data_IF_092796564781
#
_entry.id   IF_092796564781
#
_cell.length_a   1.000
_cell.length_b   1.000
_cell.length_c   1.000
_cell.angle_alpha   90.00
_cell.angle_beta   90.00
_cell.angle_gamma   90.00
#
_symmetry.space_group_name_H-M   'P 1'
#
loop_
_entity.id
_entity.type
_entity.pdbx_description
1 polymer ?
#
# COMPACT_ATOMS: atom_id res chain seq x y z
N UNK A 1 -17.62 19.17 -2.90
CA UNK A 1 -16.67 19.41 -2.37
C UNK A 1 -16.02 19.24 -3.76
N UNK A 2 -15.50 20.59 -4.03
CA UNK A 2 -14.50 20.47 -5.16
C UNK A 2 -13.14 19.61 -4.94
N UNK A 3 -13.03 18.08 -5.35
CA UNK A 3 -11.69 17.05 -5.12
C UNK A 3 -10.29 18.45 -5.34
N UNK A 4 -9.70 18.11 -4.38
CA UNK A 4 -8.14 18.68 -4.21
C UNK A 4 -7.46 18.29 -5.17
N UNK A 5 -7.65 17.46 -6.41
CA UNK A 5 -7.28 17.17 -7.69
C UNK A 5 -8.32 17.65 -8.86
N UNK A 6 -8.90 18.41 -8.93
CA UNK A 6 -10.07 18.37 -9.85
C UNK A 6 -9.92 19.16 -11.26
N UNK A 7 -8.91 19.88 -10.99
CA UNK A 7 -8.22 21.24 -12.28
C UNK A 7 -7.03 20.53 -12.29
N UNK A 8 -6.59 20.28 -13.51
CA UNK A 8 -4.67 20.03 -13.89
C UNK A 8 -4.14 18.70 -13.03
N UNK A 9 -3.99 17.32 -13.73
CA UNK A 9 -2.91 16.90 -14.09
C UNK A 9 -2.31 16.58 -15.39
N UNK A 10 -1.87 17.90 -15.87
CA UNK A 10 -1.00 17.84 -16.44
C UNK A 10 0.52 16.41 -16.51
N UNK A 11 0.42 15.55 -17.40
CA UNK A 11 1.65 14.54 -17.08
C UNK A 11 1.95 13.94 -15.99
N UNK A 12 0.92 13.07 -15.47
CA UNK A 12 1.77 12.42 -14.30
C UNK A 12 2.92 12.07 -14.24
N UNK A 13 3.84 12.60 -13.86
CA UNK A 13 5.60 12.58 -13.67
C UNK A 13 5.60 10.97 -12.87
N UNK A 14 7.23 10.47 -12.58
CA UNK A 14 7.54 9.41 -12.28
C UNK A 14 6.18 9.30 -11.08
N UNK A 15 5.67 7.57 -11.29
CA UNK A 15 5.13 7.49 -10.25
C UNK A 15 5.78 7.29 -8.78
N UNK A 16 4.95 7.58 -7.32
CA UNK A 16 5.81 8.17 -6.37
C UNK A 16 6.48 6.65 -6.13
N UNK A 17 8.07 6.46 -5.34
CA UNK A 17 8.15 5.19 -4.51
C UNK A 17 7.70 5.56 -3.41
N UNK A 18 7.47 4.29 -2.55
CA UNK A 18 6.56 3.96 -0.93
C UNK A 18 7.78 3.42 -0.88
N UNK A 19 8.35 3.32 0.76
CA UNK A 19 9.34 2.76 1.59
C UNK A 19 8.43 2.61 2.84
N UNK A 20 7.84 1.47 2.64
CA UNK A 20 7.24 0.64 4.35
C UNK A 20 8.14 -0.19 4.91
N UNK A 21 8.18 0.51 6.29
CA UNK A 21 8.91 -0.34 7.45
C UNK A 21 8.17 -1.32 8.23
N UNK A 22 7.74 -2.46 8.24
CA UNK A 22 7.20 -2.93 8.84
C UNK A 22 8.46 -4.53 9.93
N UNK A 23 8.11 -5.04 11.00
CA UNK A 23 8.81 -6.03 11.77
C UNK A 23 8.25 -7.33 11.95
N UNK A 24 8.93 -8.36 11.34
CA UNK A 24 8.50 -9.65 11.23
C UNK A 24 9.29 -10.83 12.06
N UNK A 25 8.69 -11.71 12.64
CA UNK A 25 9.49 -12.90 13.46
C UNK A 25 9.81 -13.65 12.37
N UNK A 26 10.92 -14.67 12.70
CA UNK A 26 11.82 -15.11 11.81
C UNK A 26 10.85 -16.57 11.43
N UNK A 27 9.54 -16.81 12.22
CA UNK A 27 8.61 -18.41 11.98
C UNK A 27 7.42 -17.48 10.94
N UNK A 28 7.22 -16.36 10.90
CA UNK A 28 6.28 -15.70 9.85
C UNK A 28 6.88 -16.02 8.84
N UNK A 29 5.78 -16.66 7.46
CA UNK A 29 6.28 -16.24 6.23
C UNK A 29 6.11 -15.07 5.45
N UNK A 30 6.91 -14.37 5.07
CA UNK A 30 6.98 -13.34 3.85
C UNK A 30 5.85 -13.41 3.09
N UNK A 31 5.82 -14.47 2.48
CA UNK A 31 4.95 -14.25 1.16
C UNK A 31 3.27 -14.02 1.72
N UNK A 32 2.38 -14.46 2.40
CA UNK A 32 1.18 -14.43 3.60
C UNK A 32 1.34 -13.14 3.99
N UNK A 33 2.73 -12.26 3.91
CA UNK A 33 2.29 -11.09 4.26
C UNK A 33 2.42 -9.85 3.15
N UNK A 34 3.26 -10.53 2.15
CA UNK A 34 3.25 -9.80 0.46
C UNK A 34 1.74 -10.16 -0.03
N UNK A 35 1.09 -11.10 0.27
CA UNK A 35 -0.30 -11.15 -0.36
C UNK A 35 -1.18 -10.94 -0.05
N UNK A 36 -1.10 -10.61 1.36
CA UNK A 36 -2.18 -9.88 2.30
C UNK A 36 -2.29 -8.70 1.97
N UNK A 37 -1.27 -7.78 1.68
CA UNK A 37 -0.88 -5.91 2.22
C UNK A 37 -0.73 -5.68 0.80
N UNK A 38 0.00 -6.34 -0.53
CA UNK A 38 0.23 -5.78 -1.76
C UNK A 38 -0.61 -6.32 -3.02
N UNK A 39 -0.94 -5.76 -3.52
CA UNK A 39 -1.82 -5.95 -4.88
C UNK A 39 -0.79 -6.63 -6.12
N UNK A 40 -1.81 -7.36 -6.86
CA UNK A 40 -0.52 -7.81 -7.63
C UNK A 40 0.25 -6.85 -9.09
N UNK A 41 -0.30 -5.15 -8.46
CA UNK A 41 0.59 -4.25 -9.28
C UNK A 41 1.77 -3.95 -8.88
N UNK A 42 1.52 -3.51 -7.77
CA UNK A 42 2.26 -3.09 -6.59
C UNK A 42 3.48 -4.09 -6.17
N UNK A 43 3.26 -5.70 -6.34
CA UNK A 43 4.22 -6.91 -6.34
C UNK A 43 5.42 -7.12 -7.45
N UNK A 44 4.15 -6.34 -8.82
CA UNK A 44 5.69 -6.60 -10.03
C UNK A 44 6.75 -5.06 -9.55
N UNK A 45 7.20 -4.07 -8.88
CA UNK A 45 7.76 -3.32 -8.69
C UNK A 45 8.19 -3.77 -7.09
N UNK A 46 7.84 -4.47 -6.06
CA UNK A 46 7.80 -4.89 -4.71
C UNK A 46 9.68 -5.18 -5.02
N UNK A 47 10.32 -4.78 -3.53
CA UNK A 47 11.92 -5.06 -3.09
C UNK A 47 11.46 -5.33 -1.70
N UNK A 48 11.82 -6.13 -0.90
CA UNK A 48 11.98 -6.12 0.34
C UNK A 48 13.47 -6.28 0.78
N UNK A 49 13.97 -6.06 1.81
CA UNK A 49 15.14 -5.54 2.01
C UNK A 49 14.71 -6.08 3.27
N UNK A 50 16.06 -7.01 4.52
CA UNK A 50 16.15 -6.83 5.71
C UNK A 50 16.73 -5.52 6.11
N UNK A 51 16.48 -4.73 7.12
CA UNK A 51 17.20 -3.71 7.49
C UNK A 51 17.96 -4.14 8.62
N UNK A 52 17.56 -4.70 10.07
CA UNK A 52 17.83 -4.74 11.12
C UNK A 52 17.37 -5.82 11.74
N UNK A 53 18.21 -6.83 12.94
CA UNK A 53 17.66 -7.27 13.84
C UNK A 53 16.98 -6.41 15.24
N UNK A 54 15.76 -6.21 15.07
CA UNK A 54 15.17 -5.34 16.55
C UNK A 54 15.15 -6.11 17.59
N UNK A 55 14.97 -7.59 17.97
CA UNK A 55 14.79 -8.02 19.14
C UNK A 55 15.40 -9.75 18.49
N UNK A 56 16.20 -10.92 19.19
CA UNK A 56 15.57 -12.01 19.39
C UNK A 56 14.31 -12.85 18.70
N UNK A 57 14.94 -13.25 17.17
CA UNK A 57 13.76 -14.03 16.35
C UNK A 57 13.08 -12.83 15.68
N UNK A 58 13.14 -11.67 15.51
CA UNK A 58 12.59 -10.67 14.77
C UNK A 58 13.74 -9.65 14.23
N UNK A 59 13.28 -9.01 13.39
CA UNK A 59 13.87 -9.15 11.92
C UNK A 59 12.54 -7.64 11.93
N UNK A 60 13.67 -6.32 11.71
CA UNK A 60 13.00 -5.10 10.45
C UNK A 60 13.08 -5.44 8.95
N UNK A 61 12.28 -5.22 8.56
CA UNK A 61 12.15 -5.22 6.56
C UNK A 61 11.85 -4.01 6.00
N UNK A 62 11.90 -3.33 5.02
CA UNK A 62 12.17 -2.52 4.35
C UNK A 62 11.31 -2.72 3.02
N UNK A 63 9.94 -2.78 2.43
CA UNK A 63 8.89 -3.04 1.34
C UNK A 63 9.34 -1.37 0.69
N UNK A 64 9.97 -1.58 -0.72
CA UNK A 64 9.97 -0.74 -1.60
C UNK A 64 8.89 -1.32 -2.66
N UNK A 65 8.36 -0.07 -3.13
CA UNK A 65 7.42 -0.35 -4.63
C UNK A 65 6.56 1.05 -5.14
N UNK A 66 6.40 0.67 -6.69
CA UNK A 66 6.08 2.12 -7.01
C UNK A 66 4.48 2.08 -7.16
N UNK A 67 4.20 2.74 -6.37
CA UNK A 67 2.53 3.36 -6.42
C UNK A 67 1.70 3.14 -7.89
N UNK A 68 0.45 2.55 -7.72
CA UNK A 68 0.06 2.33 -9.31
C UNK A 68 -0.97 3.68 -9.42
N UNK A 69 -1.57 3.96 -10.65
CA UNK A 69 -2.07 5.19 -11.33
C UNK A 69 -3.42 4.68 -10.52
N UNK A 70 -4.16 3.54 -10.62
CA UNK A 70 -5.68 3.02 -10.17
C UNK A 70 -4.99 3.45 -8.42
N UNK A 71 -4.67 3.09 -7.38
CA UNK A 71 -4.54 4.04 -6.64
C UNK A 71 -5.02 4.74 -6.04
N UNK A 72 -4.15 5.87 -7.07
CA UNK A 72 -4.46 6.98 -6.57
C UNK A 72 -5.81 8.02 -7.09
N UNK A 73 -5.74 7.52 -8.28
CA UNK A 73 -7.19 8.34 -8.97
C UNK A 73 -8.53 7.27 -9.10
N UNK A 74 -9.00 7.27 -8.06
CA UNK A 74 -10.55 6.79 -7.90
C UNK A 74 -11.21 6.60 -9.12
N UNK A 75 -12.08 5.85 -9.70
CA UNK A 75 -12.02 6.16 -11.13
C UNK A 75 -13.52 6.71 -10.85
N UNK A 76 -13.69 8.23 -11.67
CA UNK A 76 -14.77 8.43 -11.63
C UNK A 76 -16.23 8.43 -11.81
N UNK A 77 -16.00 7.15 -12.00
CA UNK A 77 -17.37 6.04 -12.04
C UNK A 77 -17.51 4.98 -11.43
N UNK A 78 -16.83 5.29 -10.04
CA UNK A 78 -17.56 4.09 -8.64
C UNK A 78 -18.02 5.14 -8.07
N UNK A 79 -19.40 4.81 -7.26
CA UNK A 79 -20.36 5.39 -6.79
C UNK A 79 -19.26 5.47 -5.01
N UNK A 80 -19.34 6.73 -4.57
CA UNK A 80 -18.22 7.30 -2.75
C UNK A 80 -18.67 5.70 -2.24
N UNK A 81 -17.50 5.42 -1.74
CA UNK A 81 -17.33 4.13 -1.08
C UNK A 81 -18.42 4.48 0.20
N UNK A 82 -19.29 3.51 0.54
CA UNK A 82 -20.48 3.79 1.62
C UNK A 82 -19.57 3.77 2.76
N UNK A 83 -19.27 4.85 3.59
CA UNK A 83 -18.89 5.23 5.02
C UNK A 83 -20.00 4.03 5.29
N UNK A 84 -19.72 3.16 6.00
CA UNK A 84 -20.03 2.17 7.45
C UNK A 84 -19.96 2.99 8.54
N UNK A 85 -21.40 3.92 8.67
CA UNK A 85 -21.11 4.04 10.26
C UNK A 85 -20.81 2.70 11.40
N UNK A 86 -19.70 2.79 12.35
CA UNK A 86 -20.05 1.64 13.59
C UNK A 86 -21.00 1.76 14.13
N UNK A 87 -22.04 0.67 14.24
CA UNK A 87 -23.69 0.86 14.67
C UNK A 87 -24.59 0.15 13.72
N UNK A 88 -24.36 0.01 12.77
CA UNK A 88 -25.21 -0.17 11.82
C UNK A 88 -24.83 -2.17 11.71
N UNK A 89 -25.08 -2.65 12.96
CA UNK A 89 -25.24 -4.63 13.00
C UNK A 89 -26.60 -4.82 13.28
N UNK A 90 -27.53 -5.00 12.22
CA UNK A 90 -28.68 -5.92 12.23
C UNK A 90 -28.80 -7.11 12.07
#
# INVERSE_FOLDING_TARGET
FKGLFSEYLPKVGVMPIINCYFFKKEDEDMNDIIDKYFDDEAQKTLKISVVRTVAPNKLMFRATYKLTKKTLFLDFGEPPAKKLKCGDEN
#
